data_IF_459838499159
#
_entry.id   IF_459838499159
#
_cell.length_a   1.000
_cell.length_b   1.000
_cell.length_c   1.000
_cell.angle_alpha   90.00
_cell.angle_beta   90.00
_cell.angle_gamma   90.00
#
_symmetry.space_group_name_H-M   'P 1'
#
loop_
_entity.id
_entity.type
_entity.pdbx_description
1 polymer ?
#
# COMPACT_ATOMS: atom_id res chain seq x y z
N UNK A 1 -11.60 11.30 -10.43
CA UNK A 1 -10.19 10.63 -9.87
C UNK A 1 -9.85 12.16 -9.72
N UNK A 2 -9.21 12.63 -8.51
CA UNK A 2 -8.43 13.61 -8.37
C UNK A 2 -7.38 13.49 -9.21
N UNK A 3 -7.05 14.38 -10.14
CA UNK A 3 -5.74 14.50 -11.61
C UNK A 3 -3.98 14.63 -10.00
N UNK A 4 -3.43 14.44 -10.68
CA UNK A 4 -1.48 14.82 -9.94
C UNK A 4 -1.72 16.46 -9.85
N UNK A 5 -1.42 17.40 -9.07
CA UNK A 5 -1.25 18.67 -8.94
C UNK A 5 0.29 18.83 -9.73
N UNK A 6 0.69 19.42 -9.99
CA UNK A 6 2.14 19.47 -11.16
C UNK A 6 3.48 19.25 -9.48
N UNK A 7 3.24 19.61 -8.38
CA UNK A 7 4.16 18.80 -7.39
C UNK A 7 3.96 17.62 -7.15
N UNK A 8 3.02 16.99 -7.50
CA UNK A 8 2.97 15.03 -7.33
C UNK A 8 3.48 14.48 -8.49
N UNK A 9 3.87 15.10 -9.48
CA UNK A 9 4.44 14.80 -11.07
C UNK A 9 6.59 14.35 -10.65
N UNK A 10 6.77 15.14 -9.94
CA UNK A 10 8.05 15.55 -9.88
C UNK A 10 8.88 14.96 -8.17
N UNK A 11 9.64 14.41 -8.13
CA UNK A 11 10.79 14.14 -6.94
C UNK A 11 11.43 15.54 -6.89
N UNK A 12 12.16 15.83 -5.50
CA UNK A 12 13.34 17.02 -5.57
C UNK A 12 14.30 16.43 -5.51
N UNK A 13 15.80 16.23 -5.31
CA UNK A 13 16.66 15.81 -5.38
C UNK A 13 17.21 16.34 -4.41
N UNK A 14 17.13 16.27 -2.96
CA UNK A 14 17.97 17.51 -1.90
C UNK A 14 19.38 17.89 -2.12
N UNK A 15 20.15 17.06 -2.70
CA UNK A 15 21.05 17.24 -2.80
C UNK A 15 21.92 18.61 -3.80
N UNK A 16 21.19 18.08 -5.25
CA UNK A 16 21.57 18.94 -6.22
C UNK A 16 20.26 19.69 -6.61
N UNK A 17 19.38 19.65 -5.84
CA UNK A 17 17.85 20.65 -5.29
C UNK A 17 17.81 20.76 -6.89
N UNK A 18 17.33 19.81 -7.83
CA UNK A 18 17.12 19.64 -9.19
C UNK A 18 15.45 18.79 -9.19
N UNK A 19 14.93 19.27 -10.01
CA UNK A 19 13.38 18.22 -10.01
C UNK A 19 13.37 17.74 -11.34
N UNK A 20 12.81 16.59 -10.13
CA UNK A 20 13.14 15.22 -11.60
C UNK A 20 11.46 14.41 -11.66
N UNK A 21 11.03 14.07 -13.31
CA UNK A 21 9.89 13.52 -12.92
C UNK A 21 9.90 12.06 -12.62
N UNK A 22 8.64 11.71 -11.78
CA UNK A 22 8.62 10.59 -11.35
C UNK A 22 8.26 9.29 -12.88
N UNK A 23 8.46 8.24 -13.07
CA UNK A 23 8.28 7.39 -14.17
C UNK A 23 7.36 7.00 -13.96
N UNK A 24 6.35 6.33 -14.65
CA UNK A 24 5.18 5.46 -15.47
C UNK A 24 5.25 3.84 -14.92
N UNK A 25 4.09 3.28 -14.30
CA UNK A 25 4.28 2.17 -14.70
C UNK A 25 4.41 1.28 -16.10
N UNK A 26 3.63 2.60 -17.16
CA UNK A 26 4.13 2.03 -18.59
C UNK A 26 5.30 1.65 -19.29
N UNK A 27 6.49 2.80 -18.37
CA UNK A 27 7.96 2.08 -18.58
C UNK A 27 8.16 0.81 -18.45
N UNK A 28 9.56 0.57 -18.83
CA UNK A 28 10.42 -0.73 -18.47
C UNK A 28 10.74 -0.87 -16.96
N UNK A 29 10.94 -1.69 -16.05
CA UNK A 29 11.40 -1.76 -14.79
C UNK A 29 12.36 -1.39 -14.91
N UNK A 30 12.68 -0.55 -13.88
CA UNK A 30 14.89 -0.25 -13.89
C UNK A 30 15.18 -1.14 -12.34
N UNK A 31 13.94 -1.40 -11.53
CA UNK A 31 14.71 -2.27 -10.21
C UNK A 31 13.64 -3.73 -10.11
N UNK A 32 14.24 -4.16 -9.46
CA UNK A 32 13.68 -5.27 -8.95
C UNK A 32 12.05 -4.77 -7.92
N UNK A 33 12.40 -4.14 -6.93
CA UNK A 33 11.32 -3.88 -5.93
C UNK A 33 11.44 -2.75 -5.76
N UNK A 34 10.15 -2.19 -6.23
CA UNK A 34 9.69 -0.68 -5.12
C UNK A 34 9.03 -0.77 -4.33
N UNK A 35 9.44 -0.33 -2.52
CA UNK A 35 8.24 -0.18 -1.60
C UNK A 35 8.15 1.04 -1.74
N UNK A 36 7.00 1.26 -1.51
CA UNK A 36 5.61 2.53 -1.49
C UNK A 36 5.19 2.57 0.09
N UNK A 37 5.70 3.30 0.95
CA UNK A 37 5.25 3.59 2.42
C UNK A 37 4.81 5.25 2.62
N UNK A 38 3.82 4.70 2.64
CA UNK A 38 2.34 6.12 2.72
C UNK A 38 2.81 6.48 4.10
N UNK A 39 2.81 7.85 4.29
CA UNK A 39 3.36 8.51 5.63
C UNK A 39 1.95 9.92 6.06
N UNK A 40 1.62 9.81 6.79
CA UNK A 40 0.83 11.14 7.41
C UNK A 40 0.89 11.14 8.80
N UNK A 41 1.30 12.27 9.53
CA UNK A 41 2.16 12.35 10.81
C UNK A 41 2.91 11.39 11.31
N UNK A 42 4.00 10.69 10.72
CA UNK A 42 4.56 9.76 11.18
C UNK A 42 5.70 10.15 11.72
N UNK A 43 5.98 11.57 11.90
CA UNK A 43 7.66 11.81 12.47
C UNK A 43 8.39 10.51 13.38
N UNK A 44 7.46 10.36 14.55
CA UNK A 44 8.09 9.02 15.19
C UNK A 44 8.11 7.87 15.10
N UNK A 45 7.44 7.55 13.74
CA UNK A 45 7.17 5.99 13.52
C UNK A 45 7.67 5.94 12.04
N UNK A 46 8.13 6.09 11.51
CA UNK A 46 8.66 6.48 10.60
C UNK A 46 10.18 6.05 10.02
N UNK A 47 10.76 6.64 11.54
CA UNK A 47 11.77 6.32 11.53
C UNK A 47 12.42 4.54 11.59
N UNK A 48 11.64 4.14 12.60
CA UNK A 48 11.83 2.80 12.71
C UNK A 48 11.36 1.58 11.72
N UNK A 49 10.72 2.13 10.67
CA UNK A 49 10.22 1.22 9.61
C UNK A 49 11.42 1.31 8.45
N UNK A 50 11.60 2.61 8.35
CA UNK A 50 12.61 2.47 7.50
C UNK A 50 13.93 2.02 7.35
N UNK A 51 14.01 1.90 9.36
CA UNK A 51 15.01 1.71 9.36
C UNK A 51 15.34 -0.23 9.71
N UNK A 52 13.92 -0.64 9.72
CA UNK A 52 13.68 -2.20 9.61
C UNK A 52 13.58 -3.17 8.16
N UNK A 53 12.99 -1.64 7.18
CA UNK A 53 13.32 -1.74 5.48
C UNK A 53 14.62 -1.69 5.11
N UNK A 54 15.64 -0.85 5.70
CA UNK A 54 16.53 -0.75 4.93
C UNK A 54 17.59 -1.88 5.72
N UNK A 55 17.59 -1.89 6.63
CA UNK A 55 18.24 -3.55 7.30
C UNK A 55 18.50 -4.79 6.73
N UNK A 56 16.66 -5.11 6.11
CA UNK A 56 16.65 -6.06 4.87
C UNK A 56 17.05 -6.04 3.92
N UNK A 57 17.02 -4.83 3.21
CA UNK A 57 17.47 -4.68 2.27
C UNK A 57 18.80 -4.38 1.44
N UNK A 58 19.24 -3.80 2.21
CA UNK A 58 21.00 -4.24 2.05
C UNK A 58 21.53 -5.20 2.20
N UNK A 59 21.22 -6.53 3.08
CA UNK A 59 21.44 -7.32 3.82
C UNK A 59 20.90 -8.44 2.71
N UNK A 60 19.96 -7.99 1.90
CA UNK A 60 19.41 -8.75 0.70
C UNK A 60 20.24 -8.75 -0.87
N UNK A 61 20.65 -7.12 -0.92
CA UNK A 61 21.73 -6.96 -1.98
C UNK A 61 22.52 -7.29 -1.86
N UNK A 62 23.21 -7.29 -0.51
CA UNK A 62 24.49 -7.76 -0.37
C UNK A 62 24.61 -9.41 -0.61
N UNK A 63 24.05 -9.90 -0.42
CA UNK A 63 23.95 -11.50 -1.28
C UNK A 63 23.57 -11.73 -2.52
N UNK A 64 22.75 -11.16 -3.17
CA UNK A 64 22.32 -10.85 -3.90
C UNK A 64 22.45 -9.34 -5.01
N UNK A 65 23.58 -9.53 -6.06
CA UNK A 65 23.87 -8.18 -6.59
C UNK A 65 23.29 -7.54 -7.59
N UNK A 66 22.08 -8.60 -8.20
CA UNK A 66 21.24 -8.80 -8.96
C UNK A 66 19.85 -7.65 -8.30
N UNK A 67 19.56 -8.35 -7.05
CA UNK A 67 18.94 -7.47 -6.27
C UNK A 67 18.85 -6.02 -6.07
N UNK A 68 17.85 -4.93 -6.93
CA UNK A 68 18.05 -3.89 -7.07
C UNK A 68 17.02 -3.02 -6.47
N UNK A 69 16.46 -2.07 -5.79
CA UNK A 69 15.38 -1.82 -4.90
C UNK A 69 15.25 -0.40 -4.67
N UNK A 70 13.89 0.74 -4.54
CA UNK A 70 13.88 1.74 -3.79
C UNK A 70 13.02 2.08 -2.88
N UNK A 71 12.55 2.64 -2.35
CA UNK A 71 11.97 3.13 -1.52
C UNK A 71 11.44 4.83 -2.03
N UNK A 72 9.73 4.61 -2.36
CA UNK A 72 9.06 6.06 -2.01
C UNK A 72 8.50 6.02 -0.88
N UNK A 73 8.59 7.39 -0.33
CA UNK A 73 7.72 7.66 0.85
C UNK A 73 6.53 8.48 0.30
N UNK A 74 6.00 8.41 0.81
CA UNK A 74 4.56 9.47 0.28
C UNK A 74 4.26 9.84 1.21
N UNK A 75 4.54 11.36 1.35
CA UNK A 75 3.63 12.38 2.34
C UNK A 75 2.40 13.22 1.99
N UNK A 76 1.55 12.29 3.06
CA UNK A 76 0.34 12.82 2.29
C UNK A 76 -0.30 13.88 2.64
N UNK A 77 0.75 15.02 2.50
CA UNK A 77 0.68 16.84 3.14
C UNK A 77 0.57 16.93 4.43
N UNK A 78 1.29 15.75 5.33
CA UNK A 78 1.47 16.14 6.83
C UNK A 78 1.61 17.36 7.08
N UNK A 79 1.13 18.29 7.96
CA UNK A 79 1.32 19.46 8.88
C UNK A 79 2.39 19.40 9.38
N UNK A 80 3.21 18.08 9.59
CA UNK A 80 4.17 18.07 10.45
C UNK A 80 5.59 18.17 9.75
N UNK A 81 6.64 17.68 10.67
CA UNK A 81 7.98 17.46 9.89
C UNK A 81 8.06 16.05 9.30
N UNK A 82 7.21 15.44 8.98
CA UNK A 82 6.80 14.22 8.43
C UNK A 82 7.64 13.65 6.87
N UNK A 83 7.61 15.18 5.93
CA UNK A 83 8.64 15.82 4.89
C UNK A 83 9.49 15.65 5.25
N UNK A 84 9.73 16.47 6.50
CA UNK A 84 11.64 16.85 6.56
C UNK A 84 12.36 15.31 7.03
N UNK A 85 11.44 14.35 8.03
CA UNK A 85 12.21 13.57 8.07
C UNK A 85 12.39 12.54 7.23
N UNK A 86 11.33 12.46 5.98
CA UNK A 86 11.76 11.09 4.71
C UNK A 86 12.64 12.01 4.06
N UNK A 87 12.61 13.15 3.71
CA UNK A 87 13.97 13.77 2.91
C UNK A 87 15.20 13.60 3.72
N UNK A 88 15.38 13.43 5.04
CA UNK A 88 16.41 13.06 5.77
C UNK A 88 17.29 11.59 4.78
N UNK A 89 16.02 10.90 4.44
CA UNK A 89 16.41 9.35 4.48
C UNK A 89 17.24 9.71 2.86
N UNK A 90 16.84 10.38 2.02
CA UNK A 90 17.04 10.83 0.73
C UNK A 90 18.21 10.87 -0.03
N UNK A 91 18.35 11.76 1.49
CA UNK A 91 20.30 12.67 1.57
C UNK A 91 20.85 11.29 1.86
N UNK A 92 20.10 10.58 2.83
CA UNK A 92 21.41 9.70 3.67
C UNK A 92 21.66 8.58 2.46
N UNK A 93 20.67 8.10 1.01
CA UNK A 93 20.66 6.73 0.63
C UNK A 93 20.65 7.60 -1.24
N UNK A 94 20.52 8.62 -1.48
CA UNK A 94 20.65 9.42 -2.59
C UNK A 94 18.96 8.75 -2.85
N UNK A 95 18.84 9.55 -4.08
CA UNK A 95 17.96 9.88 -4.75
C UNK A 95 17.18 8.29 -5.97
N UNK A 96 18.16 7.60 -5.98
CA UNK A 96 18.41 6.85 -6.81
C UNK A 96 17.58 5.34 -5.92
N UNK A 97 18.09 5.81 -4.33
CA UNK A 97 17.62 4.51 -3.37
C UNK A 97 15.96 4.97 -2.90
N UNK A 98 15.92 6.17 -2.06
CA UNK A 98 14.70 6.90 -1.41
C UNK A 98 14.34 7.84 -2.70
N UNK A 99 13.19 8.06 -2.30
CA UNK A 99 12.71 9.11 -3.31
C UNK A 99 11.35 9.59 -2.45
N UNK A 100 10.81 11.31 -2.18
CA UNK A 100 9.79 11.44 -1.41
C UNK A 100 9.32 12.31 -2.47
N UNK A 101 7.79 11.76 -2.27
CA UNK A 101 6.50 12.36 -3.31
C UNK A 101 5.44 12.61 -2.06
N UNK A 102 5.69 14.55 -1.84
CA UNK A 102 4.84 15.17 -1.08
C UNK A 102 3.75 15.52 -1.74
N UNK A 103 2.69 15.45 -1.04
CA UNK A 103 1.27 16.48 -1.72
C UNK A 103 0.95 17.86 -1.09
N UNK A 104 0.39 18.77 -2.00
CA UNK A 104 -0.23 19.77 -1.45
C UNK A 104 -1.07 19.59 -0.24
N UNK A 105 -1.42 18.74 -0.03
CA UNK A 105 -2.46 18.48 0.83
C UNK A 105 -3.22 16.96 1.14
N UNK A 106 -3.74 16.83 2.25
CA UNK A 106 -4.04 15.12 2.46
C UNK A 106 -5.14 14.98 1.37
N UNK A 107 -4.63 13.77 0.71
CA UNK A 107 -5.67 13.14 -0.15
C UNK A 107 -6.21 11.95 0.71
N UNK A 108 -4.83 11.09 1.67
CA UNK A 108 -5.80 9.84 2.46
C UNK A 108 -5.03 9.08 1.82
N UNK A 109 -5.11 7.77 2.60
CA UNK A 109 -4.16 6.76 2.82
C UNK A 109 -4.36 6.03 0.96
N UNK A 110 -5.48 5.76 0.74
CA UNK A 110 -5.13 5.15 -0.66
C UNK A 110 -4.65 6.28 -1.83
N UNK A 111 -5.00 7.56 -1.44
CA UNK A 111 -4.25 8.46 -2.54
C UNK A 111 -2.82 8.48 -2.61
N UNK A 112 -2.40 8.68 -1.08
CA UNK A 112 -0.98 8.16 -1.43
C UNK A 112 -0.46 7.15 -1.55
N UNK A 113 -0.87 5.48 -1.62
CA UNK A 113 -0.78 4.17 -1.86
C UNK A 113 -0.53 4.53 -3.17
N UNK A 114 -1.42 5.14 -3.98
CA UNK A 114 -1.92 5.03 -5.33
C UNK A 114 -0.95 5.61 -6.01
N UNK A 115 -0.15 6.57 -5.80
CA UNK A 115 0.20 7.36 -6.34
C UNK A 115 2.00 7.16 -6.59
N UNK A 116 2.22 6.73 -5.03
CA UNK A 116 3.46 5.99 -5.06
C UNK A 116 3.59 5.15 -5.60
N UNK A 117 2.52 4.13 -5.79
CA UNK A 117 2.60 2.60 -7.26
C UNK A 117 2.74 3.37 -8.43
N UNK A 118 1.92 4.29 -8.68
CA UNK A 118 2.17 5.10 -9.92
C UNK A 118 3.22 5.29 -10.33
N UNK A 119 4.27 5.41 -9.68
CA UNK A 119 5.03 6.52 -9.90
C UNK A 119 6.64 5.65 -9.57
N UNK A 120 6.35 4.31 -9.01
CA UNK A 120 7.33 3.27 -9.48
C UNK A 120 8.38 2.42 -9.92
N UNK A 121 9.36 2.27 -10.02
CA UNK A 121 10.59 1.41 -10.81
C UNK A 121 10.83 0.28 -10.85
N UNK A 122 9.93 -0.30 -9.89
CA UNK A 122 10.07 -2.23 -9.31
C UNK A 122 9.28 -3.09 -10.25
N UNK A 123 9.80 -4.16 -10.96
CA UNK A 123 9.22 -5.02 -11.45
C UNK A 123 8.20 -5.91 -10.20
N UNK A 124 8.72 -5.79 -9.02
CA UNK A 124 8.03 -5.49 -7.79
C UNK A 124 6.95 -4.64 -7.56
N UNK A 125 5.81 -3.95 -6.80
CA UNK A 125 5.66 -3.02 -6.04
C UNK A 125 4.93 -3.35 -4.28
N UNK A 126 5.81 -3.45 -3.64
CA UNK A 126 4.82 -3.55 -2.36
C UNK A 126 4.66 -2.12 -1.88
N UNK A 127 3.69 -2.35 -1.16
CA UNK A 127 3.14 -0.99 -0.01
C UNK A 127 3.45 -1.47 1.24
N UNK A 128 3.59 -0.95 2.15
CA UNK A 128 4.06 -0.84 3.58
C UNK A 128 3.70 -0.06 4.27
N UNK A 129 2.86 -0.54 5.16
CA UNK A 129 2.25 0.79 6.55
C UNK A 129 3.73 1.36 6.75
N UNK A 130 3.31 2.58 7.20
CA UNK A 130 4.67 3.86 8.02
C UNK A 130 4.94 3.35 9.21
N UNK A 131 3.68 2.59 10.00
CA UNK A 131 4.07 2.31 11.55
C UNK A 131 5.03 1.23 11.95
N UNK A 132 5.40 0.23 10.97
CA UNK A 132 6.35 -0.83 11.40
C UNK A 132 5.77 -1.76 12.12
N UNK A 133 4.36 -1.88 11.77
CA UNK A 133 3.52 -2.91 12.50
C UNK A 133 3.93 -4.16 11.97
N UNK A 134 3.85 -4.02 10.71
CA UNK A 134 4.40 -5.69 10.08
C UNK A 134 6.28 -5.79 9.85
N UNK A 135 6.59 -6.73 10.47
CA UNK A 135 8.15 -7.14 10.14
C UNK A 135 8.22 -7.11 8.68
N UNK A 136 9.22 -6.46 8.05
CA UNK A 136 9.40 -6.19 6.35
C UNK A 136 10.50 -7.73 6.20
N UNK A 137 10.82 -7.86 6.95
CA UNK A 137 11.41 -9.60 6.72
C UNK A 137 10.50 -10.77 5.90
N UNK A 138 8.72 -10.56 6.48
CA UNK A 138 7.72 -11.50 6.21
C UNK A 138 7.86 -10.76 4.01
N UNK A 139 8.37 -9.81 3.93
CA UNK A 139 8.47 -9.85 2.15
C UNK A 139 9.05 -11.39 1.39
N UNK A 140 10.14 -11.87 2.21
CA UNK A 140 10.30 -13.16 2.05
C UNK A 140 9.22 -14.13 1.08
N UNK A 141 8.05 -13.58 2.12
CA UNK A 141 7.43 -15.20 2.01
C UNK A 141 6.11 -14.41 0.80
N UNK A 142 6.11 -13.17 0.87
CA UNK A 142 5.17 -12.56 0.06
C UNK A 142 5.73 -12.90 -1.72
N UNK A 143 7.14 -12.63 -1.58
CA UNK A 143 7.78 -12.60 -2.99
C UNK A 143 7.72 -14.22 -3.40
N UNK A 144 7.78 -15.29 -2.32
CA UNK A 144 7.88 -16.54 -2.98
C UNK A 144 6.45 -17.40 -3.09
N UNK A 145 5.73 -16.31 -2.93
CA UNK A 145 3.95 -16.92 -3.18
C UNK A 145 3.65 -16.20 -4.17
N UNK A 146 4.13 -15.30 -4.16
CA UNK A 146 4.02 -14.34 -5.77
C UNK A 146 4.37 -14.99 -7.23
N UNK A 147 5.62 -15.99 -6.82
CA UNK A 147 6.31 -16.91 -7.71
C UNK A 147 5.57 -18.15 -8.64
N UNK A 148 4.76 -18.82 -7.40
CA UNK A 148 4.19 -19.64 -7.48
C UNK A 148 2.86 -19.19 -8.00
N UNK A 149 1.65 -18.56 -7.63
CA UNK A 149 0.35 -18.02 -8.18
C UNK A 149 0.98 -17.00 -9.15
N UNK A 150 1.55 -16.65 -9.58
CA UNK A 150 1.77 -15.77 -10.81
C UNK A 150 0.99 -16.41 -12.13
N UNK A 151 0.08 -15.55 -12.84
CA UNK A 151 -0.57 -15.94 -13.82
C UNK A 151 -0.41 -14.69 -15.18
N UNK A 152 -0.39 -15.12 -15.97
CA UNK A 152 -0.01 -13.93 -17.34
C UNK A 152 0.43 -12.69 -16.47
N UNK A 153 2.11 -12.97 -16.05
CA UNK A 153 2.60 -11.75 -15.34
C UNK A 153 1.85 -10.90 -14.47
N UNK A 154 0.62 -11.31 -14.17
CA UNK A 154 -0.14 -10.76 -12.95
C UNK A 154 -0.10 -11.82 -11.49
N UNK A 155 -0.08 -10.65 -10.68
CA UNK A 155 -0.60 -11.71 -9.25
C UNK A 155 -0.41 -10.55 -8.28
N UNK A 156 -1.44 -11.00 -7.19
CA UNK A 156 -1.49 -9.60 -5.57
C UNK A 156 -1.39 -10.87 -4.53
N UNK A 157 -0.33 -10.47 -3.67
CA UNK A 157 -0.23 -11.32 -2.55
C UNK A 157 -0.40 -10.29 -1.16
N UNK A 158 -1.19 -10.53 -0.49
CA UNK A 158 -1.58 -9.63 0.86
C UNK A 158 -1.25 -10.49 1.85
N UNK A 159 -0.53 -9.67 2.82
CA UNK A 159 -0.41 -10.40 4.09
C UNK A 159 -1.72 -10.50 4.76
N UNK A 160 -1.45 -10.86 6.23
CA UNK A 160 -2.72 -10.92 6.77
C UNK A 160 -2.42 -11.18 8.18
N UNK A 161 -2.84 -10.74 9.22
CA UNK A 161 -2.99 -10.64 10.88
C UNK A 161 -4.13 -12.20 10.75
N UNK A 162 -5.01 -12.41 10.59
CA UNK A 162 -5.41 -13.93 10.60
C UNK A 162 -5.56 -14.51 11.50
N UNK A 163 -4.26 -15.05 11.74
CA UNK A 163 -4.16 -15.77 12.96
C UNK A 163 -3.56 -15.03 13.99
N UNK A 164 -3.88 -14.06 14.48
CA UNK A 164 -3.87 -13.22 15.39
C UNK A 164 -5.13 -13.01 15.49
N UNK A 165 -6.39 -13.11 15.11
CA UNK A 165 -7.79 -12.66 14.93
C UNK A 165 -8.25 -13.78 16.12
N UNK A 166 -7.98 -14.52 16.73
CA UNK A 166 -8.13 -15.32 17.71
C UNK A 166 -7.57 -14.85 19.07
N UNK A 167 -5.91 -14.36 18.54
CA UNK A 167 -6.02 -13.77 20.43
C UNK A 167 -6.30 -12.15 20.30
N UNK A 168 -6.98 -11.85 19.74
CA UNK A 168 -7.49 -10.12 19.60
C UNK A 168 -9.07 -9.94 20.25
N UNK A 169 -9.54 -11.04 19.74
CA UNK A 169 -10.91 -11.30 19.94
C UNK A 169 -11.07 -11.46 21.29
N UNK A 170 -10.35 -12.58 21.85
CA UNK A 170 -10.26 -12.69 23.72
C UNK A 170 -10.04 -11.44 24.35
N UNK A 171 -9.23 -10.34 24.03
CA UNK A 171 -8.66 -9.32 24.59
C UNK A 171 -9.63 -8.13 24.66
N UNK A 172 -10.54 -7.97 23.24
CA UNK A 172 -11.60 -7.16 23.00
C UNK A 172 -12.22 -7.12 23.76
N UNK A 173 -13.43 -5.63 23.76
CA UNK A 173 -14.73 -5.51 24.08
C UNK A 173 -15.37 -6.82 23.44
N UNK A 174 -16.74 -6.54 23.58
CA UNK A 174 -17.64 -7.83 22.85
C UNK A 174 -18.35 -7.01 21.75
N UNK A 175 -18.82 -5.26 21.93
CA UNK A 175 -18.74 -4.83 21.29
C UNK A 175 -17.84 -4.47 19.77
N UNK A 176 -16.68 -4.14 20.32
CA UNK A 176 -15.49 -3.87 19.19
C UNK A 176 -15.62 -5.57 18.43
N UNK A 177 -15.82 -6.51 19.07
CA UNK A 177 -15.98 -8.04 17.88
C UNK A 177 -16.81 -8.18 17.54
N UNK A 178 -17.87 -7.19 17.41
CA UNK A 178 -19.40 -7.39 16.96
C UNK A 178 -19.26 -6.14 15.67
N UNK A 179 -18.78 -5.56 15.93
CA UNK A 179 -18.52 -4.52 14.43
C UNK A 179 -17.07 -4.80 13.54
N UNK A 180 -16.63 -5.47 14.33
CA UNK A 180 -15.71 -6.47 12.87
C UNK A 180 -15.86 -7.40 12.50
N UNK A 181 -16.48 -7.80 12.95
CA UNK A 181 -17.97 -9.27 12.05
C UNK A 181 -18.54 -8.80 10.88
N UNK A 182 -19.84 -8.09 11.42
CA UNK A 182 -20.10 -7.11 10.39
C UNK A 182 -19.33 -6.29 9.07
N UNK A 183 -18.35 -5.84 9.68
CA UNK A 183 -17.79 -5.30 8.93
C UNK A 183 -17.07 -6.60 7.64
N UNK A 184 -16.37 -7.88 8.02
CA UNK A 184 -16.12 -8.82 7.63
C UNK A 184 -17.34 -9.35 6.70
N UNK A 185 -18.07 -9.25 6.92
CA UNK A 185 -19.62 -9.64 6.48
C UNK A 185 -19.89 -8.80 5.08
N UNK A 186 -19.97 -7.48 5.32
CA UNK A 186 -20.14 -6.10 4.70
C UNK A 186 -18.97 -6.22 2.76
N UNK A 187 -17.88 -6.51 3.42
CA UNK A 187 -16.81 -6.60 2.56
C UNK A 187 -17.32 -8.03 1.91
N UNK A 188 -17.45 -9.03 2.37
CA UNK A 188 -17.57 -10.40 1.68
C UNK A 188 -18.99 -10.19 1.21
N UNK A 189 -20.00 -9.86 1.66
CA UNK A 189 -21.21 -9.39 0.85
C UNK A 189 -21.26 -8.70 -0.74
N UNK A 190 -20.24 -8.00 -0.49
CA UNK A 190 -20.26 -6.25 -1.64
C UNK A 190 -19.00 -6.48 -2.36
N UNK A 191 -18.17 -6.75 -1.90
CA UNK A 191 -16.65 -6.21 -2.18
C UNK A 191 -15.91 -7.90 -2.78
N UNK A 192 -15.37 -8.17 -1.97
CA UNK A 192 -14.25 -9.33 -1.55
C UNK A 192 -14.58 -10.14 -0.91
N UNK A 193 -14.15 -11.51 -2.20
CA UNK A 193 -14.49 -12.70 -1.36
C UNK A 193 -13.19 -13.75 -0.91
N UNK A 194 -12.57 -13.57 -1.99
CA UNK A 194 -11.14 -14.81 -1.91
C UNK A 194 -10.54 -14.20 -0.83
N UNK A 195 -10.42 -13.17 0.22
CA UNK A 195 -9.30 -12.58 1.13
C UNK A 195 -10.21 -12.45 2.04
N UNK A 196 -9.40 -12.53 3.59
CA UNK A 196 -10.23 -12.83 4.86
C UNK A 196 -9.89 -11.55 5.26
N UNK A 197 -8.37 -10.98 5.07
CA UNK A 197 -7.82 -9.81 5.77
C UNK A 197 -7.73 -8.72 4.70
N UNK A 198 -8.80 -7.99 3.91
CA UNK A 198 -8.79 -7.16 2.89
C UNK A 198 -7.96 -5.87 3.51
N UNK A 199 -7.00 -5.48 5.38
CA UNK A 199 -6.84 -4.27 5.24
C UNK A 199 -5.73 -4.16 5.79
N UNK A 200 -4.76 -5.39 5.71
CA UNK A 200 -3.34 -5.63 6.24
C UNK A 200 -2.97 -4.71 5.21
N UNK A 201 -2.17 -3.53 5.70
CA UNK A 201 -1.15 -2.56 5.14
C UNK A 201 0.46 -3.59 4.53
N UNK A 202 0.01 -4.71 4.37
CA UNK A 202 1.42 -5.22 3.16
C UNK A 202 1.09 -5.97 1.85
N UNK A 203 1.47 -5.40 0.80
CA UNK A 203 0.97 -5.98 0.16
C UNK A 203 1.84 -6.16 -1.03
N UNK A 204 1.91 -7.00 -1.64
CA UNK A 204 2.97 -7.26 -2.66
C UNK A 204 2.39 -7.30 -4.07
N UNK A 205 2.74 -6.59 -5.37
CA UNK A 205 2.07 -6.46 -6.49
C UNK A 205 2.99 -6.70 -7.37
N UNK A 206 2.57 -7.72 -8.51
CA UNK A 206 3.01 -7.57 -10.15
C UNK A 206 3.23 -5.85 -10.65
N UNK A 207 4.24 -5.49 -11.27
CA UNK A 207 3.71 -4.34 -12.02
C UNK A 207 2.75 -4.54 -12.84
N UNK A 208 2.10 -5.47 -14.07
CA UNK A 208 1.37 -5.56 -14.35
C UNK A 208 0.10 -5.47 -13.60
N UNK A 209 0.01 -6.07 -13.07
CA UNK A 209 -1.36 -6.08 -11.77
C UNK A 209 -1.21 -4.47 -11.09
N UNK A 210 -0.30 -3.88 -10.84
CA UNK A 210 -0.61 -2.85 -10.31
C UNK A 210 -1.01 -1.62 -11.33
N UNK A 211 -0.59 -1.47 -12.35
CA UNK A 211 -0.58 -0.59 -13.71
C UNK A 211 -2.66 -1.19 -13.85
N UNK A 212 -2.82 -2.10 -13.79
CA UNK A 212 -4.42 -2.70 -14.08
C UNK A 212 -4.82 -1.93 -12.70
N UNK A 213 -4.87 -2.33 -11.64
CA UNK A 213 -5.85 -1.81 -10.59
C UNK A 213 -5.73 -0.28 -10.55
N UNK A 214 -4.05 -0.16 -10.18
CA UNK A 214 -4.29 1.44 -9.57
C UNK A 214 -4.27 2.60 -10.57
N UNK A 215 -4.67 2.41 -11.60
CA UNK A 215 -4.85 3.40 -12.86
C UNK A 215 -6.92 3.61 -12.98
N UNK A 216 -7.11 2.71 -12.53
CA UNK A 216 -8.40 2.34 -12.12
C UNK A 216 -9.12 2.29 -11.10
N UNK A 217 -8.28 2.72 -9.75
CA UNK A 217 -9.15 3.31 -8.92
C UNK A 217 -9.30 4.69 -7.97
N UNK A 218 -10.45 4.77 -7.59
CA UNK A 218 -10.84 5.84 -7.67
C UNK A 218 -11.40 6.17 -5.41
N UNK A 219 -10.84 5.17 -5.09
CA UNK A 219 -10.96 5.24 -3.36
C UNK A 219 -9.89 6.04 -2.72
N UNK A 220 -9.46 7.32 -2.14
CA UNK A 220 -8.43 8.11 -1.31
C UNK A 220 -8.27 7.59 0.03
N UNK A 221 -9.31 7.13 0.31
CA UNK A 221 -9.18 6.95 2.20
C UNK A 221 -9.61 5.77 2.59
N UNK A 222 -9.89 4.99 3.68
CA UNK A 222 -9.94 3.93 4.21
C UNK A 222 -10.17 2.75 3.12
N UNK A 223 -11.23 2.36 2.86
CA UNK A 223 -11.70 2.07 2.43
C UNK A 223 -11.22 1.46 0.58
N UNK A 224 -9.87 2.14 0.31
CA UNK A 224 -8.95 1.95 -0.52
C UNK A 224 -8.70 0.20 -1.00
N UNK A 225 -8.17 -0.26 -0.16
CA UNK A 225 -7.60 -1.73 -0.06
C UNK A 225 -9.04 -2.82 -0.49
N UNK A 226 -10.13 -2.66 0.15
CA UNK A 226 -11.17 -2.91 -0.55
C UNK A 226 -11.95 -2.99 -2.27
N UNK A 227 -11.71 -1.93 -2.61
CA UNK A 227 -11.74 -1.34 -4.08
C UNK A 227 -10.74 -2.13 -4.74
N UNK A 228 -9.20 -2.29 -4.53
CA UNK A 228 -8.04 -2.66 -4.55
C UNK A 228 -8.21 -4.08 -5.27
N UNK A 229 -8.78 -4.79 -4.29
CA UNK A 229 -9.06 -5.91 -4.24
C UNK A 229 -10.34 -6.09 -5.10
N UNK A 230 -11.25 -5.99 -4.82
CA UNK A 230 -12.37 -5.96 -6.02
C UNK A 230 -12.06 -5.48 -7.44
N UNK A 231 -11.24 -4.48 -7.73
CA UNK A 231 -11.10 -4.28 -8.91
C UNK A 231 -9.97 -5.88 -9.51
N UNK A 232 -9.00 -6.58 -8.12
CA UNK A 232 -8.86 -7.41 -8.94
C UNK A 232 -9.18 -8.67 -9.25
N UNK A 233 -10.19 -9.00 -8.99
CA UNK A 233 -10.94 -9.79 -8.90
C UNK A 233 -12.00 -9.55 -9.89
N UNK A 234 -12.43 -8.37 -9.99
CA UNK A 234 -12.92 -8.34 -11.63
C UNK A 234 -12.09 -8.73 -13.00
N UNK A 235 -11.04 -8.31 -12.52
CA UNK A 235 -10.05 -8.54 -13.80
C UNK A 235 -9.39 -10.13 -13.36
N UNK A 236 -9.50 -10.74 -12.64
CA UNK A 236 -9.56 -12.36 -12.79
C UNK A 236 -8.07 -12.34 -12.19
N UNK A 237 -7.04 -11.59 -12.02
CA UNK A 237 -6.18 -11.25 -11.17
C UNK A 237 -6.13 -12.47 -9.70
N UNK A 238 -5.09 -13.20 -9.45
CA UNK A 238 -4.85 -14.23 -9.22
C UNK A 238 -4.27 -13.42 -7.91
N UNK A 239 -5.14 -13.45 -6.51
CA UNK A 239 -4.89 -12.73 -5.22
C UNK A 239 -4.28 -14.24 -4.10
N UNK A 240 -3.43 -14.14 -3.64
CA UNK A 240 -3.18 -14.45 -2.62
C UNK A 240 -2.50 -14.44 -0.25
N UNK A 241 -3.66 -14.75 -0.15
CA UNK A 241 -3.49 -14.37 1.77
C UNK A 241 -2.26 -15.13 2.44
N UNK A 242 -1.08 -14.54 2.79
CA UNK A 242 -0.39 -15.51 3.86
C UNK A 242 -0.45 -14.71 4.83
N UNK A 243 0.13 -15.46 6.12
CA UNK A 243 0.42 -14.78 7.31
C UNK A 243 1.73 -14.33 7.69
N UNK A 244 1.33 -13.02 7.88
CA UNK A 244 2.93 -11.89 8.41
C UNK A 244 2.78 -11.74 9.71
N UNK A 245 4.42 -11.43 10.57
CA UNK A 245 4.42 -11.23 11.60
C UNK A 245 3.80 -9.46 11.67
N UNK A 246 2.74 -9.60 12.92
CA UNK A 246 2.16 -8.17 13.10
C UNK A 246 2.47 -8.26 14.60
N UNK A 247 2.39 -6.90 14.77
CA UNK A 247 2.32 -6.32 16.03
C UNK A 247 1.68 -5.18 16.65
N UNK A 248 0.89 -5.14 17.18
CA UNK A 248 0.10 -3.84 17.32
C UNK A 248 1.03 -2.60 18.05
N UNK A 249 1.62 -1.36 17.03
CA UNK A 249 1.60 0.04 17.55
C UNK A 249 0.85 1.32 17.83
N UNK A 250 1.04 1.23 19.17
CA UNK A 250 0.80 2.44 20.10
C UNK A 250 0.58 3.76 19.36
N UNK A 251 -0.47 4.17 19.61
CA UNK A 251 -0.60 5.20 18.81
C UNK A 251 -1.43 5.88 17.64
N UNK A 252 -2.31 4.91 17.64
CA UNK A 252 -3.47 5.01 16.26
C UNK A 252 -4.51 6.26 16.96
N UNK A 253 -4.42 7.25 15.91
CA UNK A 253 -5.51 8.41 16.20
C UNK A 253 -7.13 8.03 15.60
N UNK A 254 -7.27 6.56 14.96
CA UNK A 254 -8.88 6.26 15.27
C UNK A 254 -9.64 5.99 15.35
N UNK A 255 -10.54 7.00 15.98
CA UNK A 255 -11.81 6.33 16.59
C UNK A 255 -12.37 4.97 15.92
N UNK A 256 -12.32 4.01 16.69
CA UNK A 256 -12.61 2.52 16.33
C UNK A 256 -14.29 2.86 15.86
N UNK A 257 -15.21 3.10 16.46
CA UNK A 257 -16.34 3.36 16.39
C UNK A 257 -16.79 3.49 14.66
N UNK A 258 -16.45 5.18 15.05
CA UNK A 258 -16.62 6.26 13.33
C UNK A 258 -16.18 5.82 12.09
N UNK A 259 -14.56 5.35 12.54
CA UNK A 259 -13.69 4.32 11.53
C UNK A 259 -14.50 3.24 11.41
N UNK A 260 -15.33 2.45 11.72
CA UNK A 260 -15.86 1.41 11.15
C UNK A 260 -16.93 1.67 10.42
N UNK A 261 -18.07 2.68 11.30
CA UNK A 261 -19.20 3.33 10.34
C UNK A 261 -19.09 3.82 8.73
N UNK A 262 -17.79 5.07 8.89
CA UNK A 262 -17.54 5.52 7.75
C UNK A 262 -16.94 4.61 6.55
N UNK A 263 -16.05 3.03 7.38
CA UNK A 263 -15.89 2.39 6.14
C UNK A 263 -16.88 1.45 5.79
N UNK A 264 -17.93 0.76 6.32
CA UNK A 264 -19.53 0.12 5.89
C UNK A 264 -20.16 0.81 4.71
N UNK A 265 -20.46 2.49 5.22
CA UNK A 265 -21.06 3.16 4.19
C UNK A 265 -20.00 3.71 2.80
N UNK A 266 -18.90 3.37 2.78
CA UNK A 266 -17.39 3.30 2.03
C UNK A 266 -17.97 2.11 0.84
N UNK A 267 -17.69 1.22 1.46
CA UNK A 267 -17.69 -0.08 1.00
C UNK A 267 -19.21 0.02 0.14
N UNK A 268 -20.90 0.18 0.75
CA UNK A 268 -21.99 0.37 0.05
C UNK A 268 -21.96 1.26 -1.20
N UNK A 269 -20.95 2.11 -1.31
CA UNK A 269 -20.91 2.95 -1.98
C UNK A 269 -19.90 2.66 -2.90
N UNK A 270 -18.67 2.20 -2.55
CA UNK A 270 -18.19 1.27 -3.76
C UNK A 270 -19.09 0.59 -4.57
N UNK A 271 -19.58 -0.48 -4.15
CA UNK A 271 -20.69 -1.54 -4.51
C UNK A 271 -21.64 -0.79 -5.37
N UNK A 272 -22.33 0.19 -5.59
CA UNK A 272 -23.53 0.34 -5.59
C UNK A 272 -22.86 1.41 -6.85
N UNK A 273 -21.82 2.05 -7.11
CA UNK A 273 -21.25 3.12 -8.04
C UNK A 273 -20.35 2.04 -9.15
N UNK A 274 -20.09 0.56 -8.79
CA UNK A 274 -19.39 -0.18 -9.52
C UNK A 274 -21.00 -0.87 -10.64
N UNK A 275 -21.98 -1.10 -9.49
CA UNK A 275 -23.15 -1.78 -10.22
C UNK A 275 -23.90 -0.82 -10.80
N UNK A 276 -23.92 0.38 -10.45
CA UNK A 276 -24.59 1.76 -10.79
C UNK A 276 -24.01 1.64 -12.89
N UNK A 277 -22.87 1.40 -12.68
CA UNK A 277 -21.88 1.82 -13.56
C UNK A 277 -21.37 3.42 -13.86
N UNK A 278 -21.76 3.69 -12.60
CA UNK A 278 -20.58 4.73 -12.21
C UNK A 278 -19.68 5.04 -12.67
N UNK A 279 -18.57 3.78 -12.18
CA UNK A 279 -17.44 3.48 -11.54
C UNK A 279 -16.98 2.62 -13.05
N UNK A 280 -16.69 2.06 -13.76
CA UNK A 280 -16.04 1.49 -15.01
C UNK A 280 -15.33 0.40 -14.41
N UNK A 281 -14.36 -1.14 -15.14
CA UNK A 281 -13.10 -1.53 -14.94
C UNK A 281 -13.02 -1.82 -16.33
N UNK A 282 -12.41 -1.35 -17.23
CA UNK A 282 -11.56 -1.56 -18.21
C UNK A 282 -10.73 -2.81 -17.97
N UNK A 283 -11.25 -3.91 -19.09
CA UNK A 283 -10.74 -5.10 -19.21
C UNK A 283 -9.75 -5.23 -20.81
N UNK A 284 -9.72 -4.53 -21.25
CA UNK A 284 -8.74 -4.21 -21.84
C UNK A 284 -7.36 -4.48 -22.60
N UNK A 285 -7.04 -4.96 -21.11
CA UNK A 285 -5.32 -5.41 -20.91
C UNK A 285 -5.22 -6.87 -20.99
N UNK A 286 -6.01 -7.52 -21.96
CA UNK A 286 -6.30 -9.35 -21.73
C UNK A 286 -5.27 -9.57 -23.00
#
# INVERSE_FOLDING_TARGET
>A
MRPRSDNEKYFQDPITKSRKPFPSLKDSHSKYLSVIIPAYKEVDRLPAMIKDTMDYLERRQANDSSFTYELIIVDDGSPDKTSEVALKYSIQYGTDIVRVLTFDANRGKGGAVRMGVLSARGQWILFADADGATKFSDFTKLERSALVAMKNNDVVVCGSRRHLEKESVAKRSAFRTLLMYVFHFEVWLFAVKSIRDTQCGYKLFSRQAAEKIFSQMHVERWAFDVELLYIAEKLNIPIVEIDVNWHEIPGSKLDPFTASLQMGIDILAIWLRYVLGIWTIDRKHD
#
